data_IF_299690007953
#
_entry.id   IF_299690007953
#
_cell.length_a   1.000
_cell.length_b   1.000
_cell.length_c   1.000
_cell.angle_alpha   90.00
_cell.angle_beta   90.00
_cell.angle_gamma   90.00
#
_symmetry.space_group_name_H-M   'P 1'
#
loop_
_entity.id
_entity.type
_entity.pdbx_description
1 polymer ?
#
# COMPACT_ATOMS: atom_id res chain seq x y z
N UNK A 1 16.98 49.87 -20.11
CA UNK A 1 16.95 49.91 -21.19
C UNK A 1 17.38 47.94 -21.57
N UNK A 2 16.33 47.99 -21.60
CA UNK A 2 16.16 47.20 -23.40
C UNK A 2 17.50 46.26 -23.69
N UNK A 3 17.03 44.88 -24.39
CA UNK A 3 16.14 44.58 -25.52
C UNK A 3 16.42 43.23 -24.96
N UNK A 4 15.06 42.62 -25.88
CA UNK A 4 14.93 41.11 -26.38
C UNK A 4 14.23 41.28 -27.70
N UNK A 5 14.40 40.79 -28.92
CA UNK A 5 13.71 39.20 -28.94
C UNK A 5 15.20 38.20 -29.47
N UNK A 6 14.97 37.09 -30.52
CA UNK A 6 13.63 37.07 -31.13
C UNK A 6 13.66 35.17 -31.34
N UNK A 7 13.17 34.38 -31.76
CA UNK A 7 12.90 33.13 -32.39
C UNK A 7 13.08 33.63 -33.61
N UNK A 8 13.99 32.24 -33.83
CA UNK A 8 13.94 32.39 -35.68
C UNK A 8 14.59 30.69 -35.95
N UNK A 9 13.11 30.39 -37.12
CA UNK A 9 13.22 28.99 -37.58
C UNK A 9 14.73 28.77 -38.51
N UNK A 10 14.72 27.53 -37.79
CA UNK A 10 15.99 26.85 -38.82
C UNK A 10 15.53 26.28 -39.99
N UNK A 11 15.74 26.95 -41.26
CA UNK A 11 15.39 26.31 -42.04
C UNK A 11 15.78 25.72 -42.97
N UNK A 12 16.16 24.68 -43.34
CA UNK A 12 16.69 23.50 -44.09
C UNK A 12 16.73 23.95 -45.39
N UNK A 13 18.08 24.87 -45.22
CA UNK A 13 18.70 24.71 -46.77
C UNK A 13 20.33 24.06 -46.42
N UNK A 14 20.60 23.21 -46.96
CA UNK A 14 22.18 22.74 -47.40
C UNK A 14 22.40 22.84 -49.09
N UNK A 15 23.08 23.45 -49.40
CA UNK A 15 23.89 23.44 -50.74
C UNK A 15 24.16 22.51 -50.89
N UNK A 16 24.45 21.75 -52.32
CA UNK A 16 25.32 20.59 -53.13
C UNK A 16 25.56 21.12 -54.32
N UNK A 17 27.17 20.74 -54.49
CA UNK A 17 27.76 20.47 -55.73
C UNK A 17 28.19 18.62 -55.62
N UNK A 18 28.32 18.07 -56.48
CA UNK A 18 28.54 16.92 -56.54
C UNK A 18 27.21 16.17 -56.31
N UNK A 19 27.14 14.92 -57.21
CA UNK A 19 25.72 13.90 -57.41
C UNK A 19 25.25 13.21 -56.47
N UNK A 20 24.56 12.38 -57.24
CA UNK A 20 23.60 11.31 -56.25
C UNK A 20 22.82 12.53 -55.77
N UNK A 21 21.70 12.78 -56.01
CA UNK A 21 20.22 13.38 -55.68
C UNK A 21 19.92 12.05 -54.27
N UNK A 22 19.78 11.55 -53.03
CA UNK A 22 19.40 11.01 -52.97
C UNK A 22 18.08 11.43 -52.38
N UNK A 23 16.85 11.31 -52.87
CA UNK A 23 15.73 11.79 -53.05
C UNK A 23 15.42 11.60 -51.46
N UNK A 24 15.24 11.99 -50.54
CA UNK A 24 14.76 12.05 -49.08
C UNK A 24 13.42 11.05 -49.01
N UNK A 25 13.25 10.33 -48.97
CA UNK A 25 11.71 9.25 -48.91
C UNK A 25 10.89 10.25 -48.37
N UNK A 26 9.67 10.55 -49.08
CA UNK A 26 8.72 11.67 -48.19
C UNK A 26 8.46 10.91 -47.16
N UNK A 27 8.49 11.40 -46.06
CA UNK A 27 7.59 10.67 -44.50
C UNK A 27 6.94 10.53 -45.04
N UNK A 28 6.28 9.06 -45.04
CA UNK A 28 5.40 8.68 -45.34
C UNK A 28 3.93 9.71 -45.14
N UNK A 29 3.37 10.07 -45.95
CA UNK A 29 2.16 10.66 -45.75
C UNK A 29 1.28 9.30 -45.19
N UNK A 30 1.18 9.37 -43.94
CA UNK A 30 0.46 8.88 -42.88
C UNK A 30 -0.47 9.53 -43.69
N UNK A 31 -1.31 8.85 -44.61
CA UNK A 31 -2.96 9.08 -44.77
C UNK A 31 -3.67 8.58 -43.81
N UNK A 32 -3.87 9.44 -43.08
CA UNK A 32 -4.94 9.45 -41.91
C UNK A 32 -6.09 8.34 -41.87
N UNK A 33 -6.12 7.27 -42.71
CA UNK A 33 -7.12 6.32 -42.99
C UNK A 33 -7.73 5.94 -41.19
N UNK A 34 -8.65 6.45 -41.42
CA UNK A 34 -10.05 5.60 -40.21
C UNK A 34 -10.39 4.48 -40.03
N UNK A 35 -10.32 3.42 -41.13
CA UNK A 35 -10.16 2.12 -41.48
C UNK A 35 -8.93 1.39 -40.73
N UNK A 36 -7.92 1.77 -41.14
CA UNK A 36 -6.37 1.71 -40.52
C UNK A 36 -6.45 1.47 -39.04
N UNK A 37 -6.39 3.49 -38.38
CA UNK A 37 -7.00 3.54 -37.45
C UNK A 37 -7.92 2.98 -36.50
N UNK A 38 -9.17 2.42 -36.69
CA UNK A 38 -9.73 1.84 -36.05
C UNK A 38 -9.46 0.09 -35.66
N UNK A 39 -8.73 -0.20 -36.97
CA UNK A 39 -8.00 -1.47 -36.82
C UNK A 39 -6.74 -1.81 -35.83
N UNK A 40 -6.06 -0.93 -35.69
CA UNK A 40 -4.74 -0.73 -34.43
C UNK A 40 -5.35 -0.60 -33.32
N UNK A 41 -6.31 0.27 -33.00
CA UNK A 41 -7.16 0.75 -32.10
C UNK A 41 -7.60 -1.23 -31.59
N UNK A 42 -8.62 -1.48 -32.61
CA UNK A 42 -8.80 -2.77 -31.86
C UNK A 42 -8.29 -3.63 -31.96
N UNK A 43 -6.98 -3.80 -32.30
CA UNK A 43 -5.55 -4.49 -32.16
C UNK A 43 -4.98 -3.92 -30.58
N UNK A 44 -5.07 -2.92 -29.86
CA UNK A 44 -4.61 -2.56 -28.89
C UNK A 44 -3.78 -1.32 -28.81
N UNK A 45 -3.23 -1.63 -30.15
CA UNK A 45 -1.95 -0.21 -30.57
C UNK A 45 -2.23 0.83 -30.90
N UNK A 46 -2.61 1.43 -29.62
CA UNK A 46 -2.84 2.74 -28.99
C UNK A 46 -2.19 3.83 -29.48
N UNK A 47 -0.54 3.04 -29.31
CA UNK A 47 0.59 4.52 -29.87
C UNK A 47 0.52 4.34 -31.41
N UNK A 48 0.66 3.10 -32.19
CA UNK A 48 0.24 3.52 -33.81
C UNK A 48 -1.11 3.79 -34.27
N UNK A 49 -2.05 3.86 -33.39
CA UNK A 49 -3.67 4.44 -33.24
C UNK A 49 -3.86 5.66 -33.12
N UNK A 50 -3.15 6.20 -32.14
CA UNK A 50 -3.15 7.79 -31.72
C UNK A 50 -3.17 8.89 -32.11
N UNK A 51 -1.68 8.49 -33.28
CA UNK A 51 -1.63 9.99 -34.04
C UNK A 51 -2.21 9.67 -35.27
N UNK A 52 -2.65 9.01 -36.02
CA UNK A 52 -4.02 8.66 -37.36
C UNK A 52 -4.78 9.62 -36.36
N UNK A 53 -5.76 9.46 -35.26
CA UNK A 53 -6.81 9.54 -34.74
C UNK A 53 -6.68 11.51 -34.47
N UNK A 54 -5.37 11.58 -34.04
CA UNK A 54 -5.34 12.89 -34.03
C UNK A 54 -4.83 13.78 -35.03
N UNK A 55 -4.63 13.33 -36.24
CA UNK A 55 -4.87 13.93 -37.30
C UNK A 55 -5.91 14.07 -37.94
N UNK A 56 -6.73 12.99 -37.86
CA UNK A 56 -8.22 12.98 -38.06
C UNK A 56 -9.19 14.06 -37.64
N UNK A 57 -8.83 14.06 -36.27
CA UNK A 57 -9.77 15.01 -35.65
C UNK A 57 -9.19 16.55 -35.83
N UNK A 58 -7.60 16.63 -36.08
CA UNK A 58 -7.44 18.11 -36.19
C UNK A 58 -8.01 18.72 -37.93
N UNK A 59 -8.25 17.74 -39.17
CA UNK A 59 -9.11 17.62 -40.14
C UNK A 59 -10.03 18.13 -40.45
N UNK A 60 -10.82 18.14 -39.04
CA UNK A 60 -12.07 18.75 -38.81
C UNK A 60 -12.49 18.76 -37.69
N UNK A 61 -12.07 19.88 -36.94
CA UNK A 61 -12.04 19.80 -35.35
C UNK A 61 -13.14 20.56 -34.42
N UNK A 62 -14.58 20.56 -35.29
CA UNK A 62 -15.56 20.18 -34.75
C UNK A 62 -16.75 19.10 -35.45
N UNK A 63 -16.37 18.01 -35.50
CA UNK A 63 -16.87 16.49 -35.74
C UNK A 63 -16.51 15.93 -34.18
N UNK A 64 -17.93 16.24 -33.85
CA UNK A 64 -17.96 15.50 -32.40
C UNK A 64 -18.10 14.40 -32.56
N UNK A 65 -18.53 13.23 -33.35
CA UNK A 65 -18.33 11.87 -33.32
C UNK A 65 -16.85 11.65 -33.49
N UNK A 66 -15.96 12.00 -34.40
CA UNK A 66 -14.27 12.01 -33.92
C UNK A 66 -13.95 12.37 -33.13
N UNK A 67 -14.47 13.08 -32.34
CA UNK A 67 -14.10 13.54 -30.76
C UNK A 67 -14.14 12.64 -29.97
N UNK A 68 -15.38 12.32 -29.96
CA UNK A 68 -15.40 11.41 -29.12
C UNK A 68 -14.51 9.39 -29.10
N UNK A 69 -14.52 9.57 -30.42
CA UNK A 69 -13.69 8.28 -30.92
C UNK A 69 -12.38 8.60 -30.38
N UNK A 70 -11.86 9.30 -30.66
CA UNK A 70 -10.56 9.77 -30.24
C UNK A 70 -10.67 9.96 -28.82
N UNK A 71 -12.00 10.29 -27.81
CA UNK A 71 -11.51 10.19 -26.60
C UNK A 71 -11.79 9.03 -25.61
N UNK A 72 -12.89 7.95 -26.50
CA UNK A 72 -12.40 6.45 -26.39
C UNK A 72 -11.16 5.88 -26.66
N UNK A 73 -10.35 6.16 -27.42
CA UNK A 73 -9.24 5.42 -27.84
C UNK A 73 -7.38 6.28 -27.03
N UNK A 74 -8.50 7.42 -26.67
CA UNK A 74 -7.34 8.08 -25.29
C UNK A 74 -7.41 7.79 -24.37
N UNK A 75 -8.69 7.13 -23.65
CA UNK A 75 -9.01 6.73 -22.49
C UNK A 75 -8.24 5.26 -22.28
N UNK A 76 -8.42 4.59 -23.38
CA UNK A 76 -7.85 2.80 -23.36
C UNK A 76 -6.67 2.93 -23.30
N UNK A 77 -5.43 3.92 -23.95
CA UNK A 77 -4.32 4.19 -23.68
C UNK A 77 -3.80 5.20 -22.52
N UNK A 78 -5.01 4.78 -21.10
CA UNK A 78 -4.55 5.58 -20.26
C UNK A 78 -4.44 7.06 -20.40
N UNK A 79 -4.60 7.60 -21.50
CA UNK A 79 -4.11 9.01 -21.19
C UNK A 79 -5.94 9.98 -20.93
N UNK A 80 -6.15 9.49 -19.73
CA UNK A 80 -7.28 9.93 -19.08
C UNK A 80 -7.51 11.20 -18.60
N UNK A 81 -6.39 12.30 -18.72
CA UNK A 81 -6.40 13.75 -18.84
C UNK A 81 -7.29 14.07 -19.88
N UNK A 82 -6.79 13.84 -20.73
CA UNK A 82 -6.98 14.50 -21.93
C UNK A 82 -7.81 14.27 -23.11
N UNK A 83 -8.62 12.39 -22.46
CA UNK A 83 -10.02 11.94 -22.80
C UNK A 83 -10.92 12.86 -22.30
N UNK A 84 -11.12 12.92 -20.89
CA UNK A 84 -11.54 13.81 -20.35
C UNK A 84 -12.30 15.17 -20.53
N UNK A 85 -10.92 15.51 -20.93
CA UNK A 85 -10.68 17.13 -21.44
C UNK A 85 -11.81 16.87 -23.38
N UNK A 86 -11.30 16.11 -23.64
CA UNK A 86 -11.96 16.40 -25.05
C UNK A 86 -13.86 15.67 -25.16
N UNK A 87 -14.09 14.93 -23.71
CA UNK A 87 -15.51 14.95 -23.82
C UNK A 87 -15.98 16.07 -23.25
N UNK A 88 -15.04 16.99 -22.37
CA UNK A 88 -16.28 18.23 -21.84
C UNK A 88 -15.97 19.20 -23.03
N UNK A 89 -15.03 19.46 -23.79
CA UNK A 89 -15.61 19.77 -25.25
C UNK A 89 -16.54 19.52 -25.64
N UNK A 90 -16.83 18.31 -26.24
CA UNK A 90 -17.95 17.60 -27.23
C UNK A 90 -19.01 18.09 -26.14
N UNK A 91 -18.98 17.34 -24.89
CA UNK A 91 -20.55 18.31 -23.72
C UNK A 91 -20.50 19.97 -24.43
N UNK A 92 -19.99 20.61 -23.59
CA UNK A 92 -20.13 21.61 -24.44
C UNK A 92 -20.30 22.67 -25.40
N UNK A 93 -20.24 22.11 -26.42
CA UNK A 93 -20.62 21.81 -28.53
C UNK A 93 -21.50 21.21 -28.75
N UNK A 94 -21.90 20.37 -27.50
CA UNK A 94 -23.55 19.84 -27.99
C UNK A 94 -23.99 19.03 -26.48
N UNK A 95 -24.57 20.43 -25.92
CA UNK A 95 -25.50 19.82 -24.59
C UNK A 95 -26.46 18.86 -24.59
N UNK A 96 -27.00 18.35 -25.36
CA UNK A 96 -27.56 17.36 -25.82
C UNK A 96 -27.47 16.09 -26.10
N UNK A 97 -26.27 15.88 -25.78
CA UNK A 97 -25.13 14.52 -25.88
C UNK A 97 -24.51 14.42 -24.14
N UNK A 98 -25.01 15.41 -23.17
CA UNK A 98 -24.56 15.05 -22.04
C UNK A 98 -24.55 14.06 -21.46
N UNK A 99 -25.88 13.63 -21.30
CA UNK A 99 -26.50 11.96 -20.88
C UNK A 99 -25.78 11.11 -21.44
N UNK A 100 -25.26 11.03 -23.03
CA UNK A 100 -24.84 9.85 -23.31
C UNK A 100 -23.06 9.42 -22.90
N UNK A 101 -22.90 11.02 -22.37
CA UNK A 101 -21.13 11.12 -22.53
C UNK A 101 -20.81 11.30 -20.97
N UNK A 102 -21.44 11.76 -19.79
CA UNK A 102 -21.63 11.80 -18.68
C UNK A 102 -20.96 10.39 -18.08
N UNK A 103 -21.32 9.58 -18.40
CA UNK A 103 -20.80 8.45 -17.32
C UNK A 103 -19.09 8.14 -17.76
N UNK A 104 -18.85 8.43 -19.06
CA UNK A 104 -17.39 8.19 -19.86
C UNK A 104 -16.62 9.47 -19.15
N UNK A 105 -17.38 10.57 -18.96
CA UNK A 105 -16.78 11.73 -18.62
C UNK A 105 -16.10 11.31 -17.47
N UNK A 106 -17.06 10.91 -16.78
CA UNK A 106 -16.78 10.83 -14.78
C UNK A 106 -15.86 9.93 -14.59
N UNK A 107 -15.77 8.62 -15.10
CA UNK A 107 -14.19 7.90 -15.26
C UNK A 107 -13.29 8.32 -15.48
N UNK A 108 -13.04 9.13 -17.03
CA UNK A 108 -11.81 9.85 -17.29
C UNK A 108 -11.27 10.48 -16.34
N UNK A 109 -12.42 11.33 -15.85
CA UNK A 109 -12.32 12.66 -14.78
C UNK A 109 -11.83 11.94 -13.54
N UNK A 110 -11.99 11.10 -13.28
CA UNK A 110 -11.65 10.45 -11.79
C UNK A 110 -10.13 8.89 -12.10
N UNK A 111 -10.00 8.87 -13.48
CA UNK A 111 -8.65 7.91 -13.74
C UNK A 111 -7.63 9.10 -14.22
N UNK A 112 -8.05 10.27 -14.31
CA UNK A 112 -7.21 11.61 -14.49
C UNK A 112 -6.61 12.16 -12.96
N UNK A 113 -7.13 11.43 -11.61
CA UNK A 113 -6.77 11.71 -10.71
C UNK A 113 -7.73 13.12 -10.12
N UNK A 114 -8.20 13.85 -10.78
CA UNK A 114 -9.03 14.58 -10.52
C UNK A 114 -10.84 14.38 -9.74
N UNK A 115 -10.32 13.26 -8.38
CA UNK A 115 -11.45 13.48 -7.69
C UNK A 115 -12.82 14.32 -7.51
N UNK A 116 -12.07 15.81 -7.40
CA UNK A 116 -12.92 16.34 -7.07
C UNK A 116 -13.84 16.97 -7.96
N UNK A 117 -13.53 16.63 -9.50
CA UNK A 117 -14.55 16.92 -10.32
C UNK A 117 -14.72 15.78 -10.81
N UNK A 118 -14.84 14.44 -10.60
CA UNK A 118 -15.56 13.37 -10.92
C UNK A 118 -16.39 13.32 -10.08
N UNK A 119 -16.53 13.36 -8.39
CA UNK A 119 -18.00 12.77 -8.10
C UNK A 119 -18.69 13.91 -8.25
N UNK A 120 -18.87 15.18 -8.57
CA UNK A 120 -20.54 15.93 -9.09
C UNK A 120 -20.65 14.85 -10.44
N UNK A 121 -20.11 14.28 -11.36
CA UNK A 121 -20.38 14.29 -12.59
C UNK A 121 -20.89 12.65 -12.01
N UNK A 122 -20.49 11.42 -11.54
CA UNK A 122 -20.97 10.63 -10.78
C UNK A 122 -22.29 10.71 -10.22
N UNK A 123 -22.28 11.77 -9.24
CA UNK A 123 -23.73 11.89 -8.64
C UNK A 123 -24.56 12.27 -9.51
N UNK A 124 -24.54 13.25 -10.82
CA UNK A 124 -25.77 13.03 -11.72
C UNK A 124 -25.90 12.20 -12.20
N UNK A 125 -24.59 11.36 -12.43
CA UNK A 125 -25.06 10.32 -13.51
C UNK A 125 -26.07 9.03 -12.11
N UNK A 126 -25.74 9.02 -10.90
CA UNK A 126 -26.15 7.77 -9.79
C UNK A 126 -28.16 8.31 -9.48
N UNK A 127 -28.31 9.84 -9.35
CA UNK A 127 -29.46 10.42 -9.02
C UNK A 127 -30.35 10.41 -10.88
N UNK A 128 -29.78 10.60 -11.59
CA UNK A 128 -30.83 10.45 -13.35
C UNK A 128 -31.66 9.75 -13.29
N UNK A 129 -32.66 9.39 -13.46
CA UNK A 129 -33.84 8.62 -13.58
C UNK A 129 -33.80 7.90 -15.48
N UNK A 130 -32.75 8.86 -16.27
CA UNK A 130 -32.46 8.32 -17.41
C UNK A 130 -31.32 7.32 -17.58
N UNK A 131 -30.72 6.80 -16.89
CA UNK A 131 -29.79 5.79 -16.51
C UNK A 131 -30.56 4.70 -15.64
N UNK A 132 -30.51 3.43 -16.49
CA UNK A 132 -30.54 2.21 -15.53
C UNK A 132 -30.22 1.91 -13.99
N UNK A 133 -30.69 0.95 -13.58
CA UNK A 133 -29.92 1.15 -12.05
C UNK A 133 -28.62 0.43 -11.96
N UNK A 134 -28.23 -0.60 -12.95
CA UNK A 134 -26.60 -1.28 -12.85
C UNK A 134 -25.69 0.15 -13.26
N UNK A 135 -26.00 1.11 -14.27
CA UNK A 135 -25.39 2.14 -14.05
C UNK A 135 -25.26 3.43 -13.69
N UNK A 136 -26.55 3.01 -12.58
CA UNK A 136 -26.63 4.09 -10.91
C UNK A 136 -25.37 3.36 -10.18
N UNK A 137 -25.99 2.44 -10.09
CA UNK A 137 -25.06 1.61 -8.84
C UNK A 137 -23.27 2.13 -9.42
N UNK A 138 -22.79 1.66 -10.41
CA UNK A 138 -21.49 2.10 -10.86
C UNK A 138 -21.30 3.38 -10.51
N UNK A 139 -22.23 4.29 -11.39
CA UNK A 139 -21.88 5.78 -10.55
C UNK A 139 -21.84 5.85 -9.10
N UNK A 140 -22.92 5.91 -8.00
CA UNK A 140 -22.56 5.64 -6.73
C UNK A 140 -21.04 4.99 -6.55
N UNK A 141 -20.79 3.77 -6.80
CA UNK A 141 -19.40 2.76 -6.55
C UNK A 141 -18.11 4.35 -7.15
N UNK A 142 -18.38 4.94 -8.47
CA UNK A 142 -17.17 6.22 -8.96
C UNK A 142 -17.05 7.28 -7.72
N UNK A 143 -18.86 7.51 -7.55
CA UNK A 143 -18.68 8.77 -6.30
C UNK A 143 -17.90 8.28 -5.01
N UNK A 144 -18.15 7.12 -4.38
CA UNK A 144 -17.87 6.14 -3.35
C UNK A 144 -16.27 6.55 -3.39
N UNK A 145 -15.43 5.85 -4.89
CA UNK A 145 -13.98 5.93 -4.80
C UNK A 145 -13.76 7.34 -4.97
N UNK A 146 -14.17 8.12 -5.77
CA UNK A 146 -14.02 9.73 -5.79
C UNK A 146 -13.18 10.74 -3.75
N UNK A 147 -15.11 10.15 -3.28
CA UNK A 147 -14.90 10.15 -1.94
C UNK A 147 -13.80 9.61 -0.91
N UNK A 148 -13.12 8.60 -1.53
CA UNK A 148 -12.43 8.09 -0.95
C UNK A 148 -10.77 8.57 -0.89
N UNK A 149 -10.63 8.95 -2.01
CA UNK A 149 -9.47 9.82 -3.10
C UNK A 149 -9.33 10.94 -1.65
N UNK A 150 -10.67 11.47 -1.83
CA UNK A 150 -10.70 12.91 -1.08
C UNK A 150 -10.88 12.58 0.35
N UNK A 151 -10.23 11.53 0.92
CA UNK A 151 -10.43 11.47 2.42
C UNK A 151 -11.59 11.04 3.23
N UNK A 152 -12.83 11.62 2.46
CA UNK A 152 -14.10 11.72 3.12
C UNK A 152 -14.92 10.18 3.27
N UNK A 153 -14.19 9.41 3.99
CA UNK A 153 -14.38 8.10 4.64
C UNK A 153 -15.77 7.43 4.80
N UNK A 154 -16.53 8.30 5.70
CA UNK A 154 -17.98 8.40 5.66
C UNK A 154 -18.77 8.32 4.60
N UNK A 155 -18.80 9.56 4.28
CA UNK A 155 -19.58 9.69 2.46
C UNK A 155 -19.45 8.78 1.47
N UNK A 156 -18.33 8.17 1.67
CA UNK A 156 -17.38 7.04 0.73
C UNK A 156 -18.15 5.72 1.04
N UNK A 157 -18.27 5.57 2.60
CA UNK A 157 -19.10 4.39 3.08
C UNK A 157 -21.03 4.30 2.82
N UNK A 158 -21.22 5.30 2.61
CA UNK A 158 -22.80 5.87 2.57
C UNK A 158 -22.88 5.96 0.96
N UNK A 159 -22.00 6.13 -0.05
CA UNK A 159 -22.03 5.97 -1.57
C UNK A 159 -22.07 4.50 -1.66
N UNK A 160 -21.23 3.69 -1.05
CA UNK A 160 -21.23 2.22 -1.31
C UNK A 160 -22.72 1.61 -0.71
N UNK A 161 -23.29 1.93 0.16
CA UNK A 161 -24.61 1.37 0.48
C UNK A 161 -25.45 1.99 -0.45
N UNK A 162 -25.77 2.83 -1.10
CA UNK A 162 -26.39 3.54 -2.26
C UNK A 162 -25.83 2.71 -3.35
N UNK A 163 -24.92 1.87 -3.67
CA UNK A 163 -24.33 1.41 -5.11
C UNK A 163 -25.07 0.12 -4.36
N UNK A 164 -24.82 -0.42 -3.22
CA UNK A 164 -25.24 -2.39 -3.33
C UNK A 164 -26.67 -2.28 -3.31
N UNK A 165 -27.33 -0.91 -2.81
CA UNK A 165 -28.58 -0.89 -2.48
C UNK A 165 -29.56 -1.41 -4.63
N UNK A 166 -28.55 -0.62 -5.26
CA UNK A 166 -29.41 -0.81 -6.24
C UNK A 166 -28.43 -2.38 -6.89
N UNK A 167 -27.64 -2.67 -6.42
CA UNK A 167 -26.99 -4.16 -6.92
C UNK A 167 -26.41 -4.82 -5.96
N UNK A 168 -27.13 -5.99 -5.13
CA UNK A 168 -26.82 -6.27 -3.82
C UNK A 168 -25.92 -7.66 -4.50
N UNK A 169 -25.89 -7.86 -5.81
CA UNK A 169 -25.01 -8.88 -5.81
C UNK A 169 -23.10 -8.70 -5.95
N UNK A 170 -23.35 -7.29 -6.40
CA UNK A 170 -21.59 -7.10 -7.13
C UNK A 170 -20.40 -7.02 -5.61
N UNK A 171 -20.34 -8.31 -5.52
CA UNK A 171 -19.05 -8.68 -4.54
C UNK A 171 -17.76 -7.52 -4.90
N UNK A 172 -17.65 -7.05 -5.72
CA UNK A 172 -16.51 -5.95 -5.41
C UNK A 172 -17.33 -4.68 -4.82
N UNK A 173 -18.25 -4.06 -5.20
CA UNK A 173 -19.04 -3.09 -4.38
C UNK A 173 -19.15 -3.11 -3.19
N UNK A 174 -19.56 -4.59 -2.98
CA UNK A 174 -19.04 -5.31 -1.09
C UNK A 174 -17.79 -5.40 -0.23
N UNK A 175 -17.17 -5.86 -1.31
CA UNK A 175 -15.64 -5.77 -0.81
C UNK A 175 -15.13 -4.17 -0.72
N UNK A 176 -14.92 -3.52 -1.34
CA UNK A 176 -14.87 -1.99 -1.08
C UNK A 176 -15.66 -0.95 -0.03
N UNK A 177 -16.50 -1.64 0.33
CA UNK A 177 -17.50 -0.99 0.98
C UNK A 177 -17.39 -1.81 2.60
N UNK A 178 -16.82 -3.18 2.37
CA UNK A 178 -16.20 -3.53 4.04
C UNK A 178 -14.55 -2.72 4.34
N UNK A 179 -14.17 -2.38 3.57
CA UNK A 179 -12.92 -1.69 3.37
C UNK A 179 -13.10 -0.23 4.22
N UNK A 180 -14.37 0.33 3.77
CA UNK A 180 -14.79 1.56 3.68
C UNK A 180 -15.14 0.67 5.45
N UNK A 181 -15.88 0.33 6.23
CA UNK A 181 -16.09 -0.05 7.18
C UNK A 181 -14.69 -0.45 8.32
N UNK A 182 -13.58 -1.04 7.63
CA UNK A 182 -12.46 -0.89 8.32
C UNK A 182 -11.97 0.64 8.79
N UNK A 183 -12.01 1.16 7.49
CA UNK A 183 -10.84 2.57 7.35
C UNK A 183 -11.66 3.76 8.56
N UNK A 184 -12.95 3.08 8.71
CA UNK A 184 -13.88 4.00 9.58
C UNK A 184 -14.12 3.79 10.96
N UNK A 185 -13.22 2.76 11.36
CA UNK A 185 -12.93 2.02 12.72
C UNK A 185 -14.18 0.90 13.01
N UNK A 186 -15.09 0.57 12.03
CA UNK A 186 -16.26 -0.46 12.33
C UNK A 186 -15.69 -1.68 11.51
N UNK A 187 -14.42 -1.96 12.89
CA UNK A 187 -13.69 -3.24 12.51
C UNK A 187 -14.73 -4.33 12.42
N UNK A 188 -15.29 -4.60 13.82
CA UNK A 188 -16.24 -5.53 13.53
C UNK A 188 -17.59 -5.93 12.95
N UNK A 189 -17.94 -5.00 12.21
CA UNK A 189 -19.32 -4.60 10.87
C UNK A 189 -18.19 -5.22 9.89
N UNK A 190 -16.69 -4.87 9.90
CA UNK A 190 -15.84 -5.14 8.77
C UNK A 190 -15.41 -6.84 8.45
N UNK A 191 -15.03 -7.19 9.88
CA UNK A 191 -14.79 -8.71 9.57
C UNK A 191 -16.23 -9.21 9.01
N UNK A 192 -17.12 -8.56 9.70
CA UNK A 192 -18.29 -9.60 9.46
C UNK A 192 -19.14 -9.76 7.95
N UNK A 193 -18.79 -8.57 7.19
CA UNK A 193 -18.70 -8.15 5.66
C UNK A 193 -17.99 -9.61 5.31
N UNK A 194 -16.59 -8.95 5.07
CA UNK A 194 -15.40 -9.92 4.41
C UNK A 194 -16.20 -11.30 5.02
N UNK A 195 -15.93 -11.93 6.02
CA UNK A 195 -16.67 -13.20 6.25
C UNK A 195 -17.83 -13.83 5.37
N UNK A 196 -18.56 -13.02 5.19
CA UNK A 196 -19.94 -13.10 4.63
C UNK A 196 -19.20 -13.62 2.83
N UNK A 197 -18.54 -12.44 2.72
CA UNK A 197 -17.84 -12.32 1.38
C UNK A 197 -17.32 -14.24 1.20
N UNK A 198 -16.24 -14.10 2.36
CA UNK A 198 -15.33 -15.62 2.20
C UNK A 198 -16.29 -17.04 2.54
N UNK A 199 -17.12 -16.56 2.60
CA UNK A 199 -18.47 -17.93 2.79
C UNK A 199 -18.95 -18.03 1.57
N UNK A 200 -19.03 -16.99 0.70
CA UNK A 200 -19.50 -17.51 -0.71
C UNK A 200 -18.60 -17.72 -1.73
N UNK A 201 -17.37 -17.31 -1.44
CA UNK A 201 -16.27 -17.92 -1.98
C UNK A 201 -15.04 -17.77 -1.93
N UNK A 202 -14.89 -19.17 -0.95
CA UNK A 202 -13.46 -19.15 -0.17
C UNK A 202 -11.97 -19.02 -0.67
N UNK A 203 -12.34 -18.62 -2.11
CA UNK A 203 -10.72 -18.86 -2.77
C UNK A 203 -10.48 -17.50 -3.65
N UNK A 204 -11.20 -16.10 -3.13
CA UNK A 204 -11.41 -15.34 -3.41
C UNK A 204 -10.20 -14.55 -2.51
N UNK A 205 -8.72 -14.62 -3.40
CA UNK A 205 -8.10 -13.80 -2.39
C UNK A 205 -7.67 -12.19 -1.97
N UNK A 206 -8.43 -11.46 -2.64
CA UNK A 206 -8.60 -10.32 -2.15
C UNK A 206 -9.45 -10.13 -1.65
N UNK A 207 -10.60 -10.91 -1.18
CA UNK A 207 -11.21 -11.11 0.19
C UNK A 207 -10.84 -11.68 1.32
N UNK A 208 -10.12 -12.42 0.86
CA UNK A 208 -9.05 -12.76 1.95
C UNK A 208 -8.32 -12.34 2.70
N UNK A 209 -7.29 -11.39 1.70
CA UNK A 209 -6.54 -10.17 2.31
C UNK A 209 -7.42 -9.55 3.14
N UNK A 210 -8.61 -8.77 2.37
CA UNK A 210 -9.20 -7.79 3.56
C UNK A 210 -9.62 -8.47 5.18
N UNK A 211 -9.70 -9.72 4.59
CA UNK A 211 -10.39 -10.22 6.05
C UNK A 211 -9.52 -10.38 7.07
N UNK A 212 -7.79 -10.91 6.26
CA UNK A 212 -7.04 -10.81 7.37
C UNK A 212 -6.52 -9.58 7.82
N UNK A 213 -6.37 -8.68 6.79
CA UNK A 213 -6.34 -7.02 7.48
C UNK A 213 -7.10 -6.50 8.33
N UNK A 214 -8.22 -6.42 8.24
CA UNK A 214 -9.53 -6.48 9.17
C UNK A 214 -9.68 -6.60 10.61
N UNK A 215 -8.77 -8.31 10.50
CA UNK A 215 -8.21 -9.05 12.03
C UNK A 215 -7.71 -8.24 12.45
N UNK A 216 -6.25 -7.66 11.36
CA UNK A 216 -4.82 -7.41 11.98
C UNK A 216 -5.25 -5.75 12.85
N UNK A 217 -6.01 -5.24 12.17
CA UNK A 217 -6.77 -4.14 12.89
C UNK A 217 -7.60 -4.03 14.07
N UNK A 218 -8.48 -5.25 14.29
CA UNK A 218 -8.78 -5.64 15.51
C UNK A 218 -8.68 -6.17 16.58
N UNK A 219 -6.95 -6.13 16.77
CA UNK A 219 -6.07 -6.81 17.39
C UNK A 219 -6.27 -8.37 17.55
N UNK A 220 -6.94 -9.23 16.36
CA UNK A 220 -6.76 -10.55 16.41
C UNK A 220 -5.68 -11.06 15.68
N UNK A 221 -4.62 -10.84 15.57
CA UNK A 221 -3.13 -10.91 14.94
C UNK A 221 -2.88 -12.27 14.49
N UNK A 222 -3.14 -13.18 15.52
CA UNK A 222 -3.00 -14.58 15.05
C UNK A 222 -4.25 -15.40 14.20
N UNK A 223 -5.07 -15.08 14.22
CA UNK A 223 -6.26 -15.42 13.03
C UNK A 223 -6.09 -14.53 11.37
N UNK A 224 -5.10 -13.12 11.78
CA UNK A 224 -5.11 -12.32 10.44
C UNK A 224 -3.91 -13.74 9.81
N UNK A 225 -2.34 -13.62 10.80
CA UNK A 225 -2.04 -14.70 10.74
C UNK A 225 -2.36 -16.38 9.90
N UNK A 226 -3.24 -16.50 10.75
CA UNK A 226 -4.07 -18.03 9.71
C UNK A 226 -4.32 -17.95 9.03
N UNK A 227 -5.20 -16.96 8.17
CA UNK A 227 -5.28 -16.44 7.01
C UNK A 227 -3.72 -16.34 5.95
N UNK A 228 -2.94 -15.40 6.47
CA UNK A 228 -2.03 -15.45 5.39
C UNK A 228 -1.11 -16.49 5.16
N UNK A 229 -1.15 -17.63 5.97
CA UNK A 229 -0.63 -18.54 6.07
C UNK A 229 -1.61 -19.60 4.91
N UNK A 230 -2.73 -19.33 4.96
CA UNK A 230 -3.69 -20.36 3.75
C UNK A 230 -3.63 -19.60 2.41
N UNK A 231 -3.45 -18.85 2.48
CA UNK A 231 -3.59 -18.10 0.63
C UNK A 231 -2.41 -17.52 0.14
N UNK A 232 -1.50 -18.62 0.65
CA UNK A 232 0.03 -18.71 0.34
C UNK A 232 0.78 -17.43 0.56
N UNK A 233 2.60 -17.50 0.90
CA UNK A 233 3.09 -16.38 1.50
C UNK A 233 2.51 -15.29 0.87
N UNK A 234 2.98 -13.94 1.01
CA UNK A 234 2.68 -12.80 0.60
C UNK A 234 3.82 -11.97 -0.40
N UNK A 235 3.28 -12.53 -1.22
CA UNK A 235 3.72 -11.90 -2.98
C UNK A 235 3.91 -10.13 -3.19
N UNK A 236 3.86 -9.52 -2.85
CA UNK A 236 4.01 -7.97 -2.81
C UNK A 236 4.77 -8.02 -1.57
N UNK A 237 5.04 -6.15 -1.85
CA UNK A 237 5.76 -5.76 -0.58
C UNK A 237 4.76 -5.28 0.35
N UNK A 238 3.60 -5.15 -0.59
CA UNK A 238 2.18 -4.85 0.71
C UNK A 238 1.63 -5.49 1.11
N UNK A 239 1.46 -6.58 0.74
CA UNK A 239 1.41 -7.73 1.50
C UNK A 239 2.48 -8.46 2.46
N UNK A 240 3.56 -8.31 2.55
CA UNK A 240 4.68 -8.61 2.90
C UNK A 240 4.52 -7.40 4.64
N UNK A 241 4.71 -6.46 4.02
CA UNK A 241 4.18 -5.41 5.17
C UNK A 241 3.00 -5.54 6.42
N UNK A 242 1.57 -5.89 5.61
CA UNK A 242 0.79 -6.57 6.55
C UNK A 242 0.86 -7.48 7.47
N UNK A 243 1.93 -8.47 6.28
CA UNK A 243 1.78 -10.40 7.50
C UNK A 243 2.94 -9.85 8.74
N UNK A 244 4.12 -8.89 8.05
CA UNK A 244 5.31 -8.09 8.95
C UNK A 244 4.63 -7.27 10.29
N UNK A 245 3.67 -6.37 9.89
CA UNK A 245 2.34 -5.91 11.06
C UNK A 245 1.89 -7.13 12.02
N UNK A 246 1.45 -7.49 11.39
CA UNK A 246 0.86 -9.21 11.89
C UNK A 246 1.54 -9.74 12.97
N UNK A 247 2.79 -10.30 12.82
CA UNK A 247 4.11 -10.86 13.18
C UNK A 247 4.37 -10.06 13.93
N UNK A 248 4.68 -9.10 14.06
CA UNK A 248 5.18 -7.91 15.14
C UNK A 248 3.98 -7.80 16.58
N UNK A 249 2.85 -7.13 15.98
CA UNK A 249 1.72 -7.39 17.01
C UNK A 249 1.74 -8.36 18.05
N UNK A 250 1.15 -9.58 17.40
CA UNK A 250 1.48 -11.09 17.62
C UNK A 250 2.52 -11.61 18.55
N UNK A 251 3.88 -10.54 18.21
CA UNK A 251 5.15 -10.81 19.72
C UNK A 251 5.86 -11.63 18.84
N UNK A 252 5.89 -11.08 17.46
CA UNK A 252 7.10 -12.32 16.64
C UNK A 252 8.53 -10.98 15.96
N UNK A 253 8.24 -10.36 16.63
CA UNK A 253 9.50 -9.01 16.05
C UNK A 253 10.45 -9.70 15.17
N UNK A 254 10.91 -10.61 15.36
CA UNK A 254 12.37 -11.22 14.43
C UNK A 254 11.73 -11.91 13.44
N UNK A 255 10.21 -12.30 13.44
CA UNK A 255 9.90 -12.95 12.06
C UNK A 255 9.55 -11.87 11.44
N UNK A 256 8.95 -10.63 12.16
CA UNK A 256 8.64 -9.69 11.27
C UNK A 256 9.78 -8.74 11.07
N UNK A 257 11.27 -9.23 11.55
CA UNK A 257 12.15 -8.28 10.57
C UNK A 257 12.33 -8.96 9.34
N UNK A 258 12.46 -10.44 9.28
CA UNK A 258 12.64 -11.01 8.29
C UNK A 258 11.49 -11.02 7.32
N UNK A 259 10.17 -10.87 6.79
CA UNK A 259 9.37 -10.67 6.73
C UNK A 259 9.33 -9.18 5.73
N UNK A 260 10.50 -8.12 6.03
CA UNK A 260 10.53 -7.07 5.82
C UNK A 260 11.33 -7.02 4.83
N UNK A 261 12.66 -8.07 4.88
CA UNK A 261 13.63 -7.79 3.84
C UNK A 261 13.44 -7.98 2.87
N UNK A 262 14.16 -6.38 1.71
CA UNK A 262 14.15 -6.55 0.48
C UNK A 262 12.51 -5.78 -0.23
N UNK A 263 11.83 -5.61 1.27
CA UNK A 263 10.70 -4.94 0.95
C UNK A 263 11.04 -3.07 1.04
N UNK A 264 10.18 -2.25 -0.21
CA UNK A 264 11.04 -0.80 -0.23
C UNK A 264 10.01 -0.20 -0.04
N UNK A 265 9.00 -0.13 0.85
CA UNK A 265 7.96 0.37 1.01
C UNK A 265 8.21 1.57 2.33
N UNK A 266 8.00 2.65 2.08
CA UNK A 266 8.64 4.06 3.40
C UNK A 266 8.42 3.17 4.76
N UNK A 267 6.97 2.90 5.05
CA UNK A 267 6.19 2.42 6.27
C UNK A 267 7.35 0.97 6.84
N UNK A 268 7.21 0.06 5.76
CA UNK A 268 7.72 -1.32 6.24
C UNK A 268 9.65 -0.84 6.39
N UNK A 269 10.05 0.11 5.43
CA UNK A 269 11.47 0.23 5.62
C UNK A 269 11.56 0.99 6.84
N UNK A 270 10.64 1.81 7.47
CA UNK A 270 11.12 2.79 8.80
C UNK A 270 10.83 1.30 10.03
N UNK A 271 9.74 0.38 9.85
CA UNK A 271 9.62 -0.62 11.00
C UNK A 271 10.55 -1.91 11.07
N UNK A 272 11.47 -1.91 9.59
CA UNK A 272 12.30 -2.90 9.46
C UNK A 272 13.71 -2.35 10.45
N UNK A 273 13.90 -1.14 9.73
CA UNK A 273 14.88 0.29 10.56
C UNK A 273 15.37 0.36 11.79
N UNK A 274 13.93 0.99 12.24
CA UNK A 274 13.97 1.46 13.55
C UNK A 274 13.16 0.59 14.81
N UNK A 275 12.37 -0.06 14.28
CA UNK A 275 11.55 -0.67 15.68
C UNK A 275 12.17 -2.63 15.38
N UNK A 276 12.28 -3.20 14.35
CA UNK A 276 11.99 -4.82 14.36
C UNK A 276 13.60 -4.71 14.39
N UNK A 277 14.85 -3.91 13.71
CA UNK A 277 16.16 -4.06 13.76
C UNK A 277 16.38 -3.96 15.43
N UNK A 278 15.76 -3.06 16.16
CA UNK A 278 16.18 -2.57 18.15
C UNK A 278 16.09 -3.82 18.49
N UNK A 279 14.60 -4.10 18.26
CA UNK A 279 14.13 -5.44 18.89
C UNK A 279 14.76 -6.86 18.47
N UNK A 280 15.54 -7.21 17.59
CA UNK A 280 16.16 -8.04 17.18
C UNK A 280 17.92 -8.10 17.48
N UNK A 281 18.22 -6.89 17.68
CA UNK A 281 19.69 -6.43 17.31
C UNK A 281 20.61 -6.86 18.96
N UNK A 282 21.51 -6.57 18.73
CA UNK A 282 22.75 -6.70 19.61
C UNK A 282 22.20 -5.74 20.70
N UNK A 283 22.10 -5.79 22.18
CA UNK A 283 22.52 -4.87 23.01
C UNK A 283 23.18 -4.95 24.33
N UNK A 284 23.87 -3.70 24.30
CA UNK A 284 24.43 -3.73 25.59
C UNK A 284 23.37 -3.19 26.80
N UNK A 285 23.93 -3.37 28.42
CA UNK A 285 23.19 -2.48 29.37
C UNK A 285 24.49 -2.40 30.13
N UNK A 286 24.17 -1.09 31.09
CA UNK A 286 24.83 -1.25 32.57
C UNK A 286 23.51 -0.83 33.22
N UNK A 287 24.34 -1.28 34.74
CA UNK A 287 22.63 -1.31 36.20
C UNK A 287 23.92 -0.77 37.22
N UNK A 288 23.68 -0.06 38.10
CA UNK A 288 24.11 0.36 39.37
C UNK A 288 22.47 0.24 40.25
N UNK A 289 23.34 -0.73 41.17
CA UNK A 289 22.58 -1.11 42.44
C UNK A 289 22.88 -0.40 43.91
N UNK A 290 21.78 0.40 44.60
CA UNK A 290 22.70 0.06 46.11
C UNK A 290 21.43 0.16 46.64
N UNK A 291 21.64 -0.58 47.79
CA UNK A 291 20.70 -1.03 48.75
C UNK A 291 20.95 -1.25 50.25
N UNK A 292 20.03 -1.07 51.26
CA UNK A 292 20.65 -1.15 52.64
C UNK A 292 18.79 -2.07 53.20
N UNK A 293 20.15 -3.05 53.96
CA UNK A 293 18.83 -3.84 54.75
C UNK A 293 18.86 -3.15 56.19
N UNK A 294 17.96 -3.90 57.49
CA UNK A 294 17.56 -3.81 58.79
C UNK A 294 18.54 -3.53 59.77
N UNK A 295 19.63 -4.70 59.16
CA UNK A 295 20.16 -5.30 60.27
C UNK A 295 21.92 -4.52 59.57
N UNK A 296 21.68 -2.80 58.66
CA UNK A 296 22.66 -2.38 58.20
C UNK A 296 23.90 -2.93 57.48
N UNK A 297 23.75 -4.52 56.71
CA UNK A 297 23.79 -4.92 55.31
C UNK A 297 23.35 -3.90 54.28
N UNK A 298 24.97 -3.45 53.84
CA UNK A 298 24.94 -2.23 52.91
C UNK A 298 25.11 -3.37 51.15
N UNK A 299 24.63 -3.16 50.16
CA UNK A 299 24.92 -3.89 48.75
C UNK A 299 25.28 -2.50 48.11
N UNK A 300 26.32 -2.25 47.24
CA UNK A 300 26.29 -1.24 46.23
C UNK A 300 27.13 -2.45 45.20
N UNK A 301 26.72 -2.29 43.72
CA UNK A 301 26.99 -3.36 43.04
C UNK A 301 26.58 -2.45 41.86
N UNK A 302 27.57 -3.11 40.56
CA UNK A 302 27.39 -2.34 38.85
C UNK A 302 27.68 -3.81 38.31
N UNK A 303 26.95 -4.03 37.33
CA UNK A 303 26.51 -4.60 36.43
C UNK A 303 26.49 -4.61 35.12
N UNK A 304 27.38 -4.88 34.04
CA UNK A 304 27.40 -4.54 32.54
C UNK A 304 26.92 -6.48 32.14
N UNK A 305 26.22 -5.62 30.72
CA UNK A 305 25.64 -7.21 30.45
C UNK A 305 25.07 -6.65 28.99
N UNK A 306 25.04 -7.59 28.34
CA UNK A 306 25.11 -7.85 26.97
C UNK A 306 23.80 -8.87 26.06
N UNK A 307 23.43 -8.66 25.29
CA UNK A 307 22.15 -9.69 24.53
C UNK A 307 22.22 -10.03 23.56
N UNK A 308 22.59 -10.87 22.74
CA UNK A 308 22.48 -11.42 21.39
C UNK A 308 21.64 -11.98 21.01
N UNK A 309 21.06 -12.32 19.88
CA UNK A 309 20.40 -13.53 19.54
C UNK A 309 21.03 -14.09 17.92
N UNK A 310 21.56 -15.28 18.78
CA UNK A 310 22.22 -16.49 17.87
C UNK A 310 21.53 -17.08 16.74
N UNK A 311 19.95 -17.25 16.60
CA UNK A 311 19.66 -17.54 15.86
C UNK A 311 17.56 -17.30 15.98
N UNK A 312 17.46 -17.19 15.21
CA UNK A 312 15.81 -16.74 15.21
C UNK A 312 14.79 -17.60 16.51
N UNK A 313 13.89 -16.79 17.43
CA UNK A 313 13.69 -16.88 18.37
C UNK A 313 14.48 -17.64 19.55
N UNK A 314 16.15 -17.40 19.54
CA UNK A 314 16.97 -17.74 20.51
C UNK A 314 17.61 -16.59 21.16
N UNK A 315 17.79 -16.24 22.32
CA UNK A 315 18.70 -15.30 23.15
C UNK A 315 19.88 -15.66 24.19
N UNK A 316 20.91 -15.16 23.82
CA UNK A 316 22.13 -14.92 24.64
C UNK A 316 22.34 -14.11 25.27
N UNK A 317 22.44 -13.88 26.77
CA UNK A 317 22.85 -12.64 27.54
C UNK A 317 23.44 -13.38 28.39
N UNK A 318 25.18 -12.26 28.44
CA UNK A 318 26.27 -12.67 29.19
C UNK A 318 26.14 -11.54 30.25
N UNK A 319 26.54 -11.19 31.63
CA UNK A 319 26.42 -10.18 31.90
C UNK A 319 27.48 -10.32 33.05
N UNK A 320 28.11 -9.62 33.88
CA UNK A 320 29.33 -9.90 34.56
C UNK A 320 28.66 -8.48 35.84
N UNK A 321 28.75 -8.93 36.61
CA UNK A 321 28.25 -8.09 37.96
C UNK A 321 29.33 -7.95 39.45
N UNK A 322 29.48 -6.83 39.45
CA UNK A 322 30.70 -6.83 41.41
C UNK A 322 29.43 -6.37 41.80
N UNK A 323 29.85 -6.83 43.12
CA UNK A 323 29.05 -6.11 43.97
C UNK A 323 30.35 -5.66 45.56
N UNK A 324 30.14 -4.63 46.46
CA UNK A 324 30.66 -4.33 47.58
C UNK A 324 29.53 -4.94 48.49
N UNK A 325 29.39 -5.91 49.73
CA UNK A 325 28.87 -5.65 50.45
C UNK A 325 29.21 -5.82 51.62
N UNK A 326 28.50 -4.43 52.40
CA UNK A 326 29.49 -4.29 53.71
C UNK A 326 28.61 -4.28 54.89
N UNK A 327 28.88 -5.11 56.40
CA UNK A 327 28.35 -4.77 57.11
C UNK A 327 28.68 -3.89 58.71
N UNK A 328 28.61 -3.53 59.86
CA UNK A 328 29.47 -2.77 60.64
C UNK A 328 30.52 -3.43 61.08
N UNK A 329 30.52 -4.80 60.56
CA UNK A 329 31.93 -5.42 61.07
C UNK A 329 32.77 -5.81 60.04
N UNK A 330 31.92 -6.16 58.65
CA UNK A 330 33.07 -6.67 58.20
C UNK A 330 32.38 -5.81 56.43
N UNK A 331 33.45 -6.13 55.81
CA UNK A 331 33.02 -6.43 54.28
C UNK A 331 33.73 -7.25 52.63
N UNK A 332 32.76 -7.56 52.28
CA UNK A 332 33.11 -8.46 51.10
C UNK A 332 33.16 -8.05 49.51
N UNK A 333 33.86 -8.14 48.46
CA UNK A 333 33.73 -8.18 47.38
C UNK A 333 33.27 -9.58 46.61
N UNK A 334 32.39 -9.25 46.14
CA UNK A 334 31.97 -10.39 45.50
C UNK A 334 31.74 -9.99 43.61
N UNK A 335 32.22 -10.87 42.66
CA UNK A 335 32.56 -10.97 41.58
C UNK A 335 31.09 -11.83 41.11
N UNK A 336 30.08 -12.16 39.98
CA UNK A 336 29.56 -12.74 39.70
C UNK A 336 29.79 -12.76 38.28
N UNK A 337 29.78 -13.59 37.36
CA UNK A 337 29.88 -13.77 35.61
C UNK A 337 28.88 -14.79 35.73
N UNK A 338 27.77 -14.20 34.70
CA UNK A 338 26.05 -15.16 34.70
C UNK A 338 26.08 -15.21 33.16
N UNK A 339 25.83 -16.34 32.56
CA UNK A 339 24.91 -16.47 31.18
C UNK A 339 24.33 -17.12 30.68
N UNK A 340 22.93 -16.55 30.23
CA UNK A 340 21.79 -16.96 30.36
C UNK A 340 21.26 -17.21 29.05
N UNK A 341 21.31 -18.72 28.45
CA UNK A 341 20.52 -18.70 27.03
C UNK A 341 19.21 -19.29 26.87
N UNK A 342 18.27 -18.20 26.52
CA UNK A 342 17.04 -18.49 26.33
C UNK A 342 15.93 -19.53 24.40
N UNK A 343 15.45 -19.79 24.39
CA UNK A 343 14.74 -20.34 23.05
C UNK A 343 13.17 -20.15 23.85
N UNK A 344 12.63 -19.68 21.88
CA UNK A 344 10.95 -19.83 21.64
C UNK A 344 11.16 -21.33 21.85
N UNK A 345 9.64 -21.61 22.15
CA UNK A 345 9.13 -23.05 21.54
C UNK A 345 7.88 -22.42 21.14
N UNK A 346 7.13 -23.15 19.92
CA UNK A 346 6.21 -22.16 19.68
C UNK A 346 6.59 -21.39 18.27
N UNK A 347 5.05 -20.62 17.50
CA UNK A 347 5.38 -20.22 16.12
C UNK A 347 3.83 -19.22 16.29
N UNK A 348 3.81 -18.61 15.06
CA UNK A 348 1.95 -17.45 15.54
C UNK A 348 0.97 -18.04 15.25
N UNK A 349 1.19 -19.30 15.13
CA UNK A 349 0.40 -20.54 14.36
C UNK A 349 0.12 -21.90 15.42
N UNK A 350 1.06 -21.94 16.36
CA UNK A 350 0.57 -23.14 17.20
C UNK A 350 -0.05 -22.72 18.52
N UNK A 351 -1.29 -23.79 18.84
CA UNK A 351 -2.34 -23.38 19.46
C UNK A 351 -2.50 -23.30 21.06
N UNK A 352 -1.42 -23.62 21.79
CA UNK A 352 -0.70 -23.48 23.18
C UNK A 352 0.18 -22.11 23.09
N UNK A 353 0.40 -21.78 21.87
CA UNK A 353 0.90 -19.98 21.96
C UNK A 353 2.42 -20.19 21.81
N UNK A 354 2.96 -19.48 22.98
CA UNK A 354 4.58 -19.55 22.52
C UNK A 354 5.07 -19.80 23.98
N UNK A 355 5.85 -20.20 24.26
CA UNK A 355 7.00 -20.54 25.61
C UNK A 355 9.00 -20.42 25.30
N UNK A 356 9.05 -19.68 26.55
CA UNK A 356 10.72 -19.36 26.50
C UNK A 356 10.95 -19.70 27.52
N UNK A 357 11.48 -20.84 27.49
CA UNK A 357 12.31 -21.78 28.39
C UNK A 357 13.99 -21.02 28.10
N UNK A 358 14.78 -21.17 29.41
CA UNK A 358 15.96 -20.85 29.47
C UNK A 358 16.80 -21.33 30.34
N UNK A 359 18.11 -21.48 29.80
CA UNK A 359 19.05 -22.06 30.65
C UNK A 359 20.09 -20.72 31.37
N UNK A 360 20.20 -20.76 32.48
CA UNK A 360 21.39 -19.96 33.24
C UNK A 360 22.19 -20.70 34.08
N UNK A 361 23.50 -20.58 33.56
CA UNK A 361 24.42 -20.43 34.57
C UNK A 361 25.39 -19.25 35.30
N UNK A 362 25.76 -19.64 36.32
CA UNK A 362 26.38 -18.39 37.23
C UNK A 362 27.61 -19.23 37.80
N UNK A 363 28.60 -18.25 38.08
CA UNK A 363 29.76 -18.44 39.12
C UNK A 363 30.30 -17.05 39.17
N UNK A 364 30.29 -17.44 40.37
CA UNK A 364 30.54 -16.48 42.35
C UNK A 364 31.75 -16.60 42.40
N UNK A 365 32.40 -15.75 42.46
CA UNK A 365 33.68 -15.47 43.80
C UNK A 365 33.94 -14.37 44.62
N UNK A 366 33.83 -14.82 45.85
CA UNK A 366 33.59 -14.18 47.25
C UNK A 366 34.92 -13.63 47.25
N UNK A 367 35.19 -12.63 47.46
CA UNK A 367 36.71 -12.39 48.35
C UNK A 367 36.80 -12.18 49.48
N UNK A 368 37.15 -12.79 50.42
CA UNK A 368 37.07 -12.58 52.06
C UNK A 368 36.64 -13.63 52.60
N UNK A 369 35.69 -13.92 51.63
CA UNK A 369 34.75 -15.66 52.65
C UNK A 369 36.24 -16.67 53.04
N UNK A 370 36.25 -17.07 53.75
CA UNK A 370 37.33 -18.44 54.18
C UNK A 370 36.67 -19.57 55.12
#
# INVERSE_FOLDING_TARGET
MSVAPALALASGYTVRAGGVIVDRPPRPEVIADLGTARQLAQARDYQAALPMYLMLAASDPDDAEMAIEVARVLGFADRNAESAALYRRVVAQAPQRRAELLPSLAWQTAWAGDAAQAEPLFLEVAQASIYDEPVRAEAWRGAAESRQNLGRLTESLEAYDRALALNPADRNIARKRAQMLLWTDRHAESIAAYQALAAADPADRLTQLGLAQALNFAGRHRQALAIWREIDAPGSPEEKREVARGLRWAGFEDLAHDTLQGVDLADAAWLRNWRTARETGRSGWAAYEWARDRDSLVIDAFTLGGLVRPQRGHTLEVAWRRASISEPAASLNADRLSAAYGWRLGDPYTRWGTLWPSLSLSANRYAGWS
#
